data_IF_453698495148
#
_entry.id   IF_453698495148
#
_cell.length_a   1.000
_cell.length_b   1.000
_cell.length_c   1.000
_cell.angle_alpha   90.00
_cell.angle_beta   90.00
_cell.angle_gamma   90.00
#
_symmetry.space_group_name_H-M   'P 1'
#
loop_
_entity.id
_entity.type
_entity.pdbx_description
1 polymer ?
#
# COMPACT_ATOMS: atom_id res chain seq x y z
N UNK A 1 -22.73 12.38 -9.60
CA UNK A 1 -22.08 11.02 -9.81
C UNK A 1 -23.12 10.45 -11.33
N UNK A 2 -22.17 9.70 -11.96
CA UNK A 2 -23.17 9.26 -13.04
C UNK A 2 -23.36 7.42 -12.56
N UNK A 3 -24.55 7.07 -13.11
CA UNK A 3 -24.79 5.35 -12.68
C UNK A 3 -24.31 4.50 -13.90
N UNK A 4 -23.43 3.68 -12.89
CA UNK A 4 -22.76 2.81 -14.41
C UNK A 4 -23.40 1.56 -13.30
N UNK A 5 -24.43 0.94 -14.62
CA UNK A 5 -24.33 -0.68 -14.08
C UNK A 5 -24.01 -1.69 -15.07
N UNK A 6 -23.42 -2.99 -14.07
CA UNK A 6 -22.22 -4.17 -14.78
C UNK A 6 -23.32 -5.11 -14.69
N UNK A 7 -23.19 -6.17 -15.52
CA UNK A 7 -23.70 -7.49 -15.41
C UNK A 7 -22.47 -8.37 -14.70
N UNK A 8 -22.36 -8.79 -13.57
CA UNK A 8 -21.31 -9.73 -12.47
C UNK A 8 -21.66 -10.92 -12.57
N UNK A 9 -20.80 -11.98 -13.10
CA UNK A 9 -21.13 -13.72 -13.02
C UNK A 9 -21.16 -13.41 -11.29
N UNK A 10 -22.27 -14.49 -11.25
CA UNK A 10 -22.69 -15.11 -9.48
C UNK A 10 -21.88 -14.99 -8.78
N UNK A 11 -20.16 -15.76 -9.17
CA UNK A 11 -19.46 -16.09 -7.48
C UNK A 11 -18.74 -14.52 -7.38
N UNK A 12 -18.45 -13.77 -8.64
CA UNK A 12 -17.82 -12.15 -8.62
C UNK A 12 -18.77 -11.30 -7.53
N UNK A 13 -19.74 -11.55 -8.11
CA UNK A 13 -21.08 -10.69 -6.65
C UNK A 13 -20.81 -11.03 -5.39
N UNK A 14 -21.19 -12.59 -5.33
CA UNK A 14 -21.02 -12.95 -3.75
C UNK A 14 -19.58 -12.63 -3.12
N UNK A 15 -18.69 -12.44 -3.77
CA UNK A 15 -17.44 -12.23 -3.46
C UNK A 15 -17.17 -10.19 -2.93
N UNK A 16 -17.67 -9.77 -4.03
CA UNK A 16 -17.77 -8.19 -3.52
C UNK A 16 -18.94 -7.77 -2.60
N UNK A 17 -19.96 -8.71 -2.39
CA UNK A 17 -21.36 -8.96 -1.09
C UNK A 17 -20.08 -8.85 -0.13
N UNK A 18 -19.47 -10.14 0.09
CA UNK A 18 -18.64 -10.48 1.28
C UNK A 18 -17.19 -9.44 1.66
N UNK A 19 -16.94 -8.84 0.89
CA UNK A 19 -15.89 -8.07 0.88
C UNK A 19 -16.53 -6.33 1.38
N UNK A 20 -17.50 -6.11 0.71
CA UNK A 20 -18.44 -5.21 1.38
C UNK A 20 -18.58 -4.92 2.77
N UNK A 21 -18.94 -5.87 3.24
CA UNK A 21 -19.75 -6.64 4.77
C UNK A 21 -18.52 -6.72 5.61
N UNK A 22 -17.52 -7.15 5.42
CA UNK A 22 -15.91 -7.54 5.88
C UNK A 22 -15.61 -6.50 6.11
N UNK A 23 -15.40 -5.31 4.97
CA UNK A 23 -14.89 -3.72 5.04
C UNK A 23 -15.82 -2.83 5.50
N UNK A 24 -17.11 -3.10 5.79
CA UNK A 24 -17.80 -2.42 6.63
C UNK A 24 -18.12 -1.01 5.45
N UNK A 25 -18.38 -1.43 4.39
CA UNK A 25 -18.68 -0.46 3.62
C UNK A 25 -19.45 -0.74 2.09
N UNK A 26 -20.08 -0.06 1.20
CA UNK A 26 -20.80 -0.29 0.14
C UNK A 26 -20.14 -0.86 -0.89
N UNK A 27 -20.91 -1.61 -1.67
CA UNK A 27 -20.26 -2.73 -3.10
C UNK A 27 -19.52 -1.50 -3.88
N UNK A 28 -20.44 -0.32 -4.17
CA UNK A 28 -20.30 0.84 -5.21
C UNK A 28 -19.12 1.68 -4.92
N UNK A 29 -18.99 1.58 -3.59
CA UNK A 29 -17.21 2.44 -2.98
C UNK A 29 -16.50 1.13 -3.19
N UNK A 30 -16.04 0.25 -3.25
CA UNK A 30 -15.50 -1.11 -3.65
C UNK A 30 -14.79 -0.96 -5.33
N UNK A 31 -15.63 -0.70 -5.68
CA UNK A 31 -16.12 -0.70 -7.30
C UNK A 31 -15.38 0.36 -7.66
N UNK A 32 -15.70 1.77 -6.71
CA UNK A 32 -15.15 2.92 -7.66
C UNK A 32 -13.49 2.71 -6.93
N UNK A 33 -13.53 2.42 -5.65
CA UNK A 33 -11.79 2.93 -5.63
C UNK A 33 -11.14 1.45 -6.51
N UNK A 34 -11.58 0.41 -6.70
CA UNK A 34 -10.87 -1.02 -7.61
C UNK A 34 -10.45 0.16 -9.03
N UNK A 35 -11.49 0.64 -9.47
CA UNK A 35 -11.65 1.47 -10.82
C UNK A 35 -10.38 2.70 -10.64
N UNK A 36 -10.52 3.29 -9.25
CA UNK A 36 -9.85 4.49 -8.95
C UNK A 36 -8.15 3.74 -9.16
N UNK A 37 -7.96 2.86 -8.64
CA UNK A 37 -6.61 2.51 -8.14
C UNK A 37 -6.39 1.84 -9.91
N UNK A 38 -6.79 1.47 -10.47
CA UNK A 38 -6.67 0.82 -11.77
C UNK A 38 -6.09 2.14 -12.74
N UNK A 39 -6.80 3.05 -12.49
CA UNK A 39 -7.06 4.25 -13.14
C UNK A 39 -5.66 5.01 -12.95
N UNK A 40 -4.81 5.17 -11.47
CA UNK A 40 -3.92 5.82 -10.85
C UNK A 40 -2.64 4.55 -11.72
N UNK A 41 -2.77 3.65 -12.44
CA UNK A 41 -1.69 2.88 -12.79
C UNK A 41 -1.15 1.93 -11.04
N UNK A 42 -1.66 2.31 -10.17
CA UNK A 42 -1.51 1.64 -8.59
C UNK A 42 -1.35 -0.24 -9.45
N UNK A 43 -0.05 -0.79 -9.14
CA UNK A 43 -0.08 -2.57 -9.84
C UNK A 43 -0.78 -2.66 -8.05
N UNK A 44 -1.51 -3.92 -8.13
CA UNK A 44 -1.86 -4.42 -7.32
C UNK A 44 -1.35 -5.07 -6.67
N UNK A 45 -0.34 -4.45 -5.42
CA UNK A 45 0.75 -5.02 -4.73
C UNK A 45 2.18 -5.12 -6.22
N UNK A 46 2.69 -3.99 -6.52
CA UNK A 46 3.91 -4.04 -6.45
C UNK A 46 4.74 -3.97 -5.27
N UNK A 47 4.77 -5.04 -4.41
CA UNK A 47 5.61 -4.94 -3.54
C UNK A 47 6.66 -4.21 -3.40
N UNK A 48 6.29 -2.72 -2.59
CA UNK A 48 7.90 -2.31 -2.67
C UNK A 48 8.89 -2.61 -2.20
N UNK A 49 10.03 -2.12 -3.43
CA UNK A 49 11.29 -3.17 -2.37
C UNK A 49 11.67 -2.71 -1.20
N UNK A 50 12.38 -3.28 -0.51
CA UNK A 50 12.59 -3.14 0.98
C UNK A 50 13.40 -1.86 0.75
N UNK A 51 14.23 -1.27 -0.38
CA UNK A 51 15.01 0.15 -0.38
C UNK A 51 14.04 1.10 -0.79
N UNK A 52 13.27 0.97 -1.67
CA UNK A 52 11.74 1.75 -2.10
C UNK A 52 11.31 2.22 -0.64
N UNK A 53 10.96 1.43 0.21
CA UNK A 53 10.31 1.64 1.84
C UNK A 53 11.35 2.30 2.62
N UNK A 54 13.02 2.44 2.58
CA UNK A 54 13.48 2.94 3.13
C UNK A 54 13.90 4.02 2.08
N UNK A 55 13.78 4.26 1.22
CA UNK A 55 13.49 5.54 0.61
C UNK A 55 12.46 6.83 0.99
N UNK A 56 11.73 6.10 1.62
CA UNK A 56 10.37 7.05 2.37
C UNK A 56 10.93 7.19 3.52
N UNK A 57 11.89 7.22 4.20
CA UNK A 57 12.77 7.77 5.37
C UNK A 57 13.94 8.19 5.28
N UNK A 58 14.35 8.13 4.00
CA UNK A 58 15.45 9.21 3.71
C UNK A 58 15.38 10.86 4.14
N UNK A 59 16.24 10.87 4.96
CA UNK A 59 16.04 12.32 5.81
C UNK A 59 15.49 12.31 6.96
N UNK A 60 14.63 11.36 7.30
CA UNK A 60 13.93 11.25 8.64
C UNK A 60 14.89 11.61 10.13
N UNK A 61 16.34 10.61 9.56
CA UNK A 61 17.51 10.77 10.52
C UNK A 61 18.39 11.68 9.85
N UNK A 62 18.70 12.54 11.37
CA UNK A 62 20.32 12.91 10.88
C UNK A 62 21.51 11.79 11.39
N UNK A 63 21.91 11.42 10.73
CA UNK A 63 23.04 10.22 11.37
C UNK A 63 24.31 10.46 10.54
N UNK A 64 25.53 10.20 11.42
CA UNK A 64 26.79 10.20 10.55
C UNK A 64 27.05 8.93 9.80
N UNK A 65 27.63 10.02 8.87
CA UNK A 65 27.60 8.87 6.94
C UNK A 65 28.01 7.69 7.02
N UNK A 66 28.76 6.86 7.96
CA UNK A 66 28.80 5.68 8.00
C UNK A 66 28.92 4.99 9.27
N UNK A 67 27.56 4.62 9.71
CA UNK A 67 27.41 3.77 11.35
C UNK A 67 27.69 2.80 10.91
N UNK A 68 27.53 1.79 9.64
CA UNK A 68 27.56 0.46 9.24
C UNK A 68 29.25 -0.53 9.64
N UNK A 69 30.18 0.64 9.36
CA UNK A 69 31.46 -0.03 9.10
C UNK A 69 32.64 1.37 9.97
N UNK A 70 32.32 2.52 10.28
CA UNK A 70 33.30 2.90 10.75
C UNK A 70 33.55 2.48 12.55
N UNK A 71 34.70 1.82 13.36
CA UNK A 71 34.65 1.70 14.54
C UNK A 71 34.51 2.23 15.27
N UNK A 72 34.55 3.75 15.39
CA UNK A 72 34.95 4.59 15.65
C UNK A 72 33.21 5.07 16.48
N UNK A 73 32.44 4.91 15.44
CA UNK A 73 30.94 5.04 16.06
C UNK A 73 29.89 4.58 16.21
N UNK A 74 30.72 2.94 16.43
CA UNK A 74 29.96 1.94 17.12
C UNK A 74 30.21 1.09 18.58
N UNK A 75 31.15 2.15 19.09
CA UNK A 75 31.61 1.53 19.99
C UNK A 75 30.74 1.98 21.40
N UNK A 76 29.35 2.70 21.19
CA UNK A 76 28.65 3.16 22.34
C UNK A 76 27.21 3.15 21.51
N UNK A 77 27.09 2.83 20.07
CA UNK A 77 25.81 1.99 19.46
C UNK A 77 24.68 1.14 20.39
N UNK A 78 23.86 2.17 21.38
CA UNK A 78 22.73 1.40 21.55
C UNK A 78 23.09 1.11 22.97
N UNK A 79 23.73 1.01 23.63
CA UNK A 79 23.64 1.66 24.98
C UNK A 79 22.85 2.49 26.15
#
# INVERSE_FOLDING_TARGET
MKTLSVKLPLPLARWLSKQAQEMKRTQSDLVRQALEAQRRGEPGSKSKSCAELLSELDGFFEGSRDLSTNPKYLKDYGK
#
